data_IF_911695715435
#
_entry.id   IF_911695715435
#
_cell.length_a   1.000
_cell.length_b   1.000
_cell.length_c   1.000
_cell.angle_alpha   90.00
_cell.angle_beta   90.00
_cell.angle_gamma   90.00
#
_symmetry.space_group_name_H-M   'P 1'
#
loop_
_entity.id
_entity.type
_entity.pdbx_description
1 polymer ?
#
# COMPACT_ATOMS: atom_id res chain seq x y z
N UNK A 1 8.67 8.73 -10.03
CA UNK A 1 7.88 7.90 -9.63
C UNK A 1 9.49 6.80 -8.80
N UNK A 2 9.72 7.05 -7.39
CA UNK A 2 10.83 6.25 -6.78
C UNK A 2 10.65 4.71 -7.14
N UNK A 3 11.41 4.20 -6.53
CA UNK A 3 11.38 2.52 -6.10
C UNK A 3 11.00 2.15 -5.14
N UNK A 4 10.59 0.82 -4.85
CA UNK A 4 10.30 0.36 -3.54
C UNK A 4 10.63 -1.05 -3.36
N UNK A 5 11.52 -1.36 -2.70
CA UNK A 5 11.67 -3.15 -2.62
C UNK A 5 12.49 -3.62 -1.54
N UNK A 6 12.52 -4.71 -0.90
CA UNK A 6 13.66 -5.22 0.38
C UNK A 6 13.41 -6.71 -0.31
N UNK A 7 14.85 -7.35 -0.34
CA UNK A 7 14.88 -8.81 -0.30
C UNK A 7 16.35 -9.17 0.24
N UNK A 8 16.24 -10.45 0.39
CA UNK A 8 17.65 -11.44 0.74
C UNK A 8 18.24 -12.15 -0.06
N UNK A 9 19.85 -11.42 -0.08
CA UNK A 9 20.79 -12.41 -0.81
C UNK A 9 21.31 -13.37 0.03
N UNK A 10 21.37 -14.84 -0.62
CA UNK A 10 21.89 -15.63 0.23
C UNK A 10 23.33 -16.23 -0.84
N UNK A 11 24.50 -16.18 0.38
CA UNK A 11 25.31 -16.65 -0.97
C UNK A 11 25.50 -17.79 -1.10
N UNK A 12 25.53 -18.19 -2.80
CA UNK A 12 25.70 -19.64 -2.49
C UNK A 12 26.81 -20.42 -1.97
N UNK A 13 26.95 -22.06 -1.35
CA UNK A 13 27.60 -22.79 -1.15
C UNK A 13 27.63 -24.15 -1.36
N UNK A 14 28.83 -24.90 -1.70
CA UNK A 14 28.24 -26.47 -1.75
C UNK A 14 27.47 -27.14 -0.65
N UNK A 15 27.07 -26.50 0.34
CA UNK A 15 26.70 -26.96 1.68
C UNK A 15 25.32 -27.29 1.44
N UNK A 16 24.38 -26.40 0.49
CA UNK A 16 23.04 -26.78 0.55
C UNK A 16 22.47 -26.11 -0.98
N UNK A 17 21.31 -26.79 -0.94
CA UNK A 17 20.64 -26.38 -2.52
C UNK A 17 19.66 -25.33 -2.37
N UNK A 18 19.19 -24.83 -3.57
CA UNK A 18 17.91 -23.84 -3.71
C UNK A 18 17.00 -24.06 -2.70
N UNK A 19 16.62 -25.85 -3.33
CA UNK A 19 15.36 -26.60 -2.38
C UNK A 19 15.70 -26.36 -1.28
N UNK A 20 16.42 -26.43 -0.39
CA UNK A 20 16.86 -26.45 1.07
C UNK A 20 16.51 -25.10 1.17
N UNK A 21 16.99 -23.95 1.24
CA UNK A 21 16.20 -22.32 1.02
C UNK A 21 15.01 -22.43 1.07
N UNK A 22 14.42 -23.00 -0.38
CA UNK A 22 12.63 -23.17 -0.63
C UNK A 22 11.93 -23.57 0.86
N UNK A 23 12.66 -25.27 0.94
CA UNK A 23 11.89 -25.27 2.79
C UNK A 23 12.55 -24.36 3.66
N UNK A 24 12.89 -23.86 3.92
CA UNK A 24 13.62 -23.21 5.14
C UNK A 24 12.50 -21.80 5.06
N UNK A 25 11.51 -21.03 3.49
CA UNK A 25 11.16 -20.06 3.31
C UNK A 25 9.94 -21.27 4.03
N UNK A 26 9.38 -21.92 3.02
CA UNK A 26 8.40 -22.67 3.82
C UNK A 26 8.01 -23.11 5.36
N UNK A 27 9.04 -23.24 5.88
CA UNK A 27 9.04 -23.31 7.30
C UNK A 27 8.74 -22.08 8.22
N UNK A 28 9.28 -21.18 7.84
CA UNK A 28 9.59 -19.67 8.24
C UNK A 28 7.46 -19.33 8.03
N UNK A 29 7.27 -19.46 6.61
CA UNK A 29 5.58 -19.32 6.73
C UNK A 29 4.94 -19.96 7.48
N UNK A 30 5.35 -21.14 7.51
CA UNK A 30 4.47 -22.11 8.49
C UNK A 30 4.48 -21.75 10.05
N UNK A 31 5.62 -21.22 10.33
CA UNK A 31 5.71 -21.01 11.83
C UNK A 31 4.82 -19.39 12.26
N UNK A 32 4.73 -18.82 10.83
CA UNK A 32 3.68 -17.47 11.00
C UNK A 32 2.39 -17.80 10.53
N UNK A 33 1.88 -19.08 10.76
CA UNK A 33 0.75 -19.04 10.57
C UNK A 33 0.14 -19.43 9.31
N UNK A 34 0.49 -19.75 7.71
CA UNK A 34 0.63 -19.65 7.01
C UNK A 34 0.48 -20.91 6.38
N UNK A 35 -0.15 -21.76 5.29
CA UNK A 35 -0.26 -22.97 4.81
C UNK A 35 -0.29 -22.72 3.16
N UNK A 36 0.40 -23.58 2.70
CA UNK A 36 1.05 -23.52 1.14
C UNK A 36 -0.34 -24.18 0.11
N UNK A 37 -0.73 -22.84 -0.49
CA UNK A 37 -1.59 -23.49 -1.61
C UNK A 37 -0.77 -22.74 -3.48
N UNK A 38 -0.84 -23.84 -4.01
CA UNK A 38 -0.80 -23.88 -5.32
C UNK A 38 -1.81 -22.85 -6.81
N UNK A 39 -2.64 -22.55 -5.67
CA UNK A 39 -3.85 -21.22 -6.26
C UNK A 39 -3.22 -19.91 -5.94
N UNK A 40 -2.33 -19.03 -6.77
CA UNK A 40 -2.17 -17.90 -6.64
C UNK A 40 -3.47 -16.72 -6.30
N UNK A 41 -4.53 -17.09 -6.83
CA UNK A 41 -5.71 -16.43 -6.51
C UNK A 41 -6.07 -16.59 -4.93
N UNK A 42 -5.62 -17.15 -4.27
CA UNK A 42 -6.02 -17.19 -2.93
C UNK A 42 -4.68 -17.20 -2.17
N UNK A 43 -3.94 -16.70 -2.75
CA UNK A 43 -2.14 -16.21 -1.88
C UNK A 43 -2.82 -15.25 -0.93
N UNK A 44 -2.52 -14.94 0.14
CA UNK A 44 -2.36 -13.80 1.06
C UNK A 44 -1.00 -13.35 0.41
N UNK A 45 0.24 -13.89 0.68
CA UNK A 45 0.99 -13.56 0.89
C UNK A 45 2.40 -14.20 -0.24
N UNK A 46 3.20 -13.49 -1.09
CA UNK A 46 3.67 -14.09 -2.23
C UNK A 46 5.22 -14.44 -1.84
N UNK A 47 6.37 -15.21 -1.55
CA UNK A 47 7.30 -15.43 -2.11
C UNK A 47 8.00 -16.10 -3.35
N UNK A 48 9.13 -15.63 -4.03
CA UNK A 48 10.14 -16.41 -4.71
C UNK A 48 11.59 -16.24 -4.57
N UNK A 49 12.04 -17.14 -5.08
CA UNK A 49 13.40 -17.28 -5.28
C UNK A 49 13.81 -16.83 -6.84
N UNK A 50 14.86 -16.13 -6.64
CA UNK A 50 15.63 -16.31 -8.23
C UNK A 50 17.10 -16.51 -7.97
N UNK A 51 17.35 -17.63 -9.35
CA UNK A 51 18.90 -18.23 -9.14
C UNK A 51 19.16 -18.05 -10.22
N UNK A 52 20.69 -17.67 -10.81
CA UNK A 52 21.07 -17.53 -11.86
C UNK A 52 22.60 -18.02 -11.45
N UNK A 53 23.20 -19.01 -12.83
CA UNK A 53 24.10 -19.79 -12.64
C UNK A 53 25.20 -18.78 -12.90
N UNK A 54 25.46 -17.49 -13.14
CA UNK A 54 26.38 -16.73 -13.35
C UNK A 54 26.24 -15.67 -12.17
N UNK A 55 25.52 -16.20 -11.04
CA UNK A 55 25.53 -15.48 -9.93
C UNK A 55 26.00 -16.44 -8.76
N UNK A 56 26.96 -15.76 -7.68
CA UNK A 56 26.82 -16.16 -6.34
C UNK A 56 26.00 -16.07 -5.38
N UNK A 57 24.68 -15.50 -5.98
CA UNK A 57 24.04 -15.48 -4.77
C UNK A 57 22.27 -16.01 -4.83
N UNK A 58 21.37 -15.96 -3.95
CA UNK A 58 19.95 -16.84 -3.90
C UNK A 58 19.85 -15.62 -3.66
N UNK A 59 18.26 -14.96 -4.41
CA UNK A 59 17.66 -13.89 -3.91
C UNK A 59 16.19 -14.25 -3.78
N UNK A 60 15.82 -14.06 -2.51
CA UNK A 60 14.70 -13.91 -2.08
C UNK A 60 13.98 -13.20 -1.61
N UNK A 61 12.52 -12.97 -2.23
CA UNK A 61 11.89 -11.67 -1.93
C UNK A 61 10.33 -12.48 -1.57
N UNK A 62 9.75 -11.66 -0.97
CA UNK A 62 8.34 -12.07 -0.35
C UNK A 62 7.56 -10.49 -0.34
N UNK A 63 5.97 -10.90 0.00
CA UNK A 63 5.24 -9.68 0.29
C UNK A 63 5.67 -9.69 2.15
N UNK A 64 6.17 -10.26 2.65
CA UNK A 64 6.90 -10.69 4.17
C UNK A 64 8.08 -10.31 4.54
N UNK A 65 8.84 -10.42 3.36
CA UNK A 65 10.05 -9.38 3.66
C UNK A 65 9.88 -8.00 3.28
N UNK A 66 10.02 -7.49 4.07
CA UNK A 66 10.10 -5.63 3.97
C UNK A 66 10.24 -5.14 5.58
N UNK A 67 11.46 -4.29 5.41
CA UNK A 67 12.44 -3.26 6.24
C UNK A 67 12.83 -2.45 5.85
N UNK A 68 12.30 -1.38 7.04
CA UNK A 68 12.86 -0.20 6.80
C UNK A 68 14.16 0.65 7.68
N UNK A 69 14.46 -0.42 8.64
CA UNK A 69 15.62 -0.43 8.95
C UNK A 69 16.63 -1.70 9.64
N UNK A 70 17.58 -1.01 10.49
CA UNK A 70 18.80 -2.11 10.42
C UNK A 70 18.13 -3.25 11.69
N UNK A 71 17.41 -3.22 12.41
CA UNK A 71 17.30 -4.05 13.23
C UNK A 71 15.90 -5.04 12.41
N UNK A 72 15.26 -4.62 11.34
CA UNK A 72 13.98 -5.51 10.92
C UNK A 72 15.30 -6.60 9.78
N UNK A 73 16.24 -5.41 9.31
CA UNK A 73 16.82 -6.27 8.26
C UNK A 73 17.56 -7.38 8.43
N UNK A 74 18.58 -7.40 10.00
CA UNK A 74 19.13 -7.86 10.66
C UNK A 74 18.26 -9.26 10.97
N UNK A 75 16.78 -8.82 11.83
CA UNK A 75 16.09 -10.24 11.96
C UNK A 75 15.85 -10.94 11.14
N UNK A 76 15.55 -10.26 9.37
CA UNK A 76 15.12 -11.03 8.37
C UNK A 76 16.46 -11.91 8.24
N UNK A 77 17.59 -11.46 7.92
CA UNK A 77 19.17 -11.89 7.66
C UNK A 77 19.38 -13.10 8.44
N UNK A 78 19.66 -12.51 9.70
CA UNK A 78 19.92 -13.27 10.56
C UNK A 78 19.77 -15.05 10.97
N UNK A 79 18.08 -15.60 10.52
CA UNK A 79 17.99 -16.51 10.36
C UNK A 79 18.27 -17.64 9.52
N UNK A 80 18.46 -17.44 8.33
CA UNK A 80 18.60 -17.84 6.73
C UNK A 80 20.54 -17.80 7.37
N UNK A 81 21.02 -16.70 7.83
CA UNK A 81 23.18 -16.75 7.85
C UNK A 81 23.30 -18.07 8.81
N UNK A 82 22.41 -18.24 9.77
CA UNK A 82 22.71 -18.93 11.27
C UNK A 82 22.00 -20.17 10.20
N UNK A 83 21.04 -21.00 9.53
CA UNK A 83 20.73 -21.65 8.96
C UNK A 83 21.73 -22.77 7.97
N UNK A 84 22.17 -21.72 7.35
CA UNK A 84 22.95 -22.20 6.02
C UNK A 84 24.61 -21.78 6.18
N UNK A 85 24.41 -21.39 7.21
CA UNK A 85 26.33 -21.26 7.55
C UNK A 85 27.00 -20.09 6.43
N UNK A 86 26.38 -18.89 6.16
CA UNK A 86 26.69 -18.21 5.29
C UNK A 86 26.43 -16.96 5.23
N UNK A 87 26.82 -15.53 4.26
CA UNK A 87 26.99 -14.35 3.94
C UNK A 87 25.29 -14.50 4.14
N UNK A 88 24.99 -13.70 4.26
CA UNK A 88 23.46 -13.14 3.73
C UNK A 88 23.07 -11.29 3.61
N UNK A 89 22.93 -11.11 2.12
CA UNK A 89 22.61 -9.73 2.81
C UNK A 89 21.09 -9.16 2.36
N UNK A 90 20.96 -8.29 3.60
CA UNK A 90 19.30 -8.11 3.68
C UNK A 90 19.82 -6.52 2.79
N UNK A 91 18.57 -6.19 1.75
CA UNK A 91 18.96 -4.86 1.16
C UNK A 91 17.43 -4.69 0.84
N UNK A 92 17.15 -2.80 1.13
CA UNK A 92 15.74 -2.44 0.90
C UNK A 92 15.97 -1.17 0.13
N UNK A 93 15.22 -0.21 -0.97
CA UNK A 93 15.06 0.81 -1.46
C UNK A 93 14.06 1.70 -1.00
N UNK A 94 14.14 2.60 -0.63
CA UNK A 94 12.50 3.64 -0.24
C UNK A 94 12.40 4.86 -1.56
N UNK A 95 11.52 4.76 -2.33
CA UNK A 95 11.10 6.20 -2.73
C UNK A 95 12.66 5.96 -3.94
N UNK A 96 13.40 5.24 -4.43
CA UNK A 96 14.91 5.79 -4.78
C UNK A 96 16.00 6.82 -3.83
N UNK A 97 15.49 7.21 -3.03
CA UNK A 97 16.18 8.13 -2.30
C UNK A 97 16.86 7.66 -1.07
N UNK A 98 16.63 6.93 -1.17
CA UNK A 98 17.30 6.15 0.31
C UNK A 98 16.96 4.44 -0.18
N UNK A 99 18.87 4.02 0.30
CA UNK A 99 19.15 2.95 -0.62
C UNK A 99 20.33 1.98 0.85
N UNK A 100 19.72 0.69 1.77
CA UNK A 100 20.12 0.46 2.80
C UNK A 100 20.52 -0.95 2.37
N UNK A 101 21.67 -1.42 2.81
CA UNK A 101 22.09 -3.21 3.03
C UNK A 101 23.24 -3.29 4.24
N UNK A 102 22.50 -4.22 4.55
CA UNK A 102 23.43 -5.15 6.23
C UNK A 102 24.07 -6.42 5.25
N UNK A 103 25.30 -6.44 5.91
CA UNK A 103 25.81 -7.63 5.47
C UNK A 103 26.02 -8.53 6.65
N UNK A 104 25.43 -9.78 7.00
CA UNK A 104 25.59 -10.72 7.69
C UNK A 104 26.25 -12.04 7.71
N UNK A 105 26.96 -12.92 8.52
CA UNK A 105 27.16 -14.06 8.85
C UNK A 105 27.41 -14.40 10.04
N UNK A 106 27.31 -14.99 10.66
CA UNK A 106 26.94 -15.51 12.27
C UNK A 106 27.51 -16.38 12.59
N UNK A 107 28.12 -17.13 11.47
CA UNK A 107 29.55 -17.93 12.07
C UNK A 107 30.98 -17.42 12.20
N UNK A 108 30.85 -16.27 11.70
CA UNK A 108 32.41 -15.92 11.94
C UNK A 108 32.25 -14.06 12.63
N UNK A 109 30.74 -13.67 12.96
CA UNK A 109 30.32 -12.53 13.46
C UNK A 109 30.57 -11.62 12.60
N UNK A 110 30.12 -11.49 11.01
CA UNK A 110 30.75 -10.18 10.39
C UNK A 110 29.28 -10.20 10.20
N UNK A 111 29.25 -8.39 10.87
CA UNK A 111 27.81 -7.54 10.88
C UNK A 111 28.47 -5.97 9.79
N UNK A 112 28.18 -6.35 8.72
CA UNK A 112 28.42 -5.14 7.90
C UNK A 112 27.52 -4.00 7.52
N UNK A 113 27.48 -2.46 7.37
CA UNK A 113 26.00 -1.80 7.32
C UNK A 113 26.37 -1.07 6.23
N UNK A 114 25.85 -0.70 4.85
CA UNK A 114 25.59 0.25 3.82
C UNK A 114 24.24 0.89 3.76
N UNK A 115 24.39 2.44 3.86
CA UNK A 115 23.39 3.41 3.77
C UNK A 115 23.92 4.53 2.39
N UNK A 116 22.75 4.41 1.36
CA UNK A 116 22.96 5.57 0.47
C UNK A 116 21.66 6.24 0.43
N UNK A 117 22.01 7.74 -0.15
CA UNK A 117 20.95 8.60 0.11
C UNK A 117 20.72 8.90 1.28
N UNK A 118 18.80 9.83 1.03
CA UNK A 118 18.66 10.51 2.49
C UNK A 118 17.22 11.04 2.07
N UNK A 119 16.10 10.20 2.99
CA UNK A 119 14.62 10.01 2.97
C UNK A 119 14.27 11.08 4.49
N UNK A 120 13.13 12.44 4.14
CA UNK A 120 13.34 13.01 5.25
C UNK A 120 11.92 12.09 6.30
N UNK A 121 12.68 12.33 7.63
CA UNK A 121 11.61 11.67 8.37
C UNK A 121 11.98 10.12 8.78
N UNK A 122 12.90 9.50 8.20
CA UNK A 122 13.30 8.27 8.48
C UNK A 122 14.94 8.32 9.67
N UNK A 123 14.92 7.93 10.80
CA UNK A 123 16.11 8.25 11.56
C UNK A 123 17.08 6.94 11.05
N UNK A 124 18.11 7.55 10.40
CA UNK A 124 19.22 6.53 10.00
C UNK A 124 20.18 6.29 11.22
N UNK A 125 19.71 5.05 11.88
CA UNK A 125 20.33 4.56 12.94
C UNK A 125 21.64 4.18 13.24
N UNK A 126 22.37 4.30 12.01
CA UNK A 126 23.51 3.10 11.64
C UNK A 126 24.13 3.57 10.69
N UNK A 127 25.70 4.16 11.09
CA UNK A 127 26.39 4.71 10.14
C UNK A 127 26.99 3.10 9.41
N UNK A 128 27.51 3.77 8.09
CA UNK A 128 28.13 2.47 7.12
C UNK A 128 29.87 2.42 7.87
N UNK A 129 29.56 0.74 7.82
CA UNK A 129 30.40 -0.07 8.13
C UNK A 129 30.86 -0.69 6.90
N UNK A 130 31.60 -0.50 6.45
CA UNK A 130 32.17 -1.21 4.99
C UNK A 130 33.64 -2.09 5.18
N UNK A 131 34.09 -2.31 6.48
CA UNK A 131 35.31 -3.11 6.89
C UNK A 131 34.90 -4.49 6.50
N UNK A 132 33.85 -5.15 7.14
CA UNK A 132 33.33 -6.35 6.92
C UNK A 132 33.26 -6.80 5.35
N UNK A 133 32.80 -6.12 4.48
CA UNK A 133 32.58 -6.66 3.45
C UNK A 133 33.26 -6.76 2.40
N UNK A 134 34.58 -6.94 3.25
CA UNK A 134 36.03 -7.19 2.22
C UNK A 134 35.64 -9.11 2.04
N UNK A 135 35.50 -9.41 2.74
CA UNK A 135 35.53 -11.23 2.97
C UNK A 135 34.10 -11.70 1.68
N UNK A 136 33.11 -11.02 1.20
CA UNK A 136 32.43 -10.91 -0.34
C UNK A 136 33.07 -10.15 -1.64
N UNK A 137 34.01 -8.97 -1.50
CA UNK A 137 34.35 -8.04 -2.42
C UNK A 137 35.33 -8.83 -3.32
N UNK A 138 35.60 -8.03 -4.38
CA UNK A 138 36.98 -8.53 -5.50
C UNK A 138 37.65 -7.30 -5.76
N UNK A 139 37.17 -6.31 -5.64
CA UNK A 139 37.68 -4.67 -5.10
C UNK A 139 37.18 -3.79 -3.80
N UNK A 140 37.72 -4.07 -2.68
CA UNK A 140 37.11 -3.34 -1.46
C UNK A 140 37.13 -1.51 -1.64
N UNK A 141 38.23 -0.80 -2.30
CA UNK A 141 38.56 0.45 -2.36
C UNK A 141 37.47 0.70 -3.84
N UNK A 142 36.98 0.16 -4.62
CA UNK A 142 35.99 0.62 -5.76
C UNK A 142 34.58 0.83 -5.06
N UNK A 143 34.46 -0.62 -4.29
CA UNK A 143 33.05 -0.58 -3.36
C UNK A 143 33.04 0.94 -2.82
N UNK A 144 34.00 1.36 -1.86
CA UNK A 144 33.90 2.45 -1.02
C UNK A 144 33.88 3.54 -1.24
N UNK A 145 34.50 3.74 -2.86
CA UNK A 145 34.11 5.00 -3.72
C UNK A 145 32.47 5.04 -4.00
N UNK A 146 32.58 3.85 -4.73
CA UNK A 146 31.11 3.53 -5.10
C UNK A 146 29.66 3.94 -3.82
N UNK A 147 29.96 3.87 -2.73
CA UNK A 147 29.00 3.97 -1.79
C UNK A 147 29.04 5.07 -1.01
N UNK A 148 30.60 5.60 -1.13
CA UNK A 148 30.52 7.38 -1.09
C UNK A 148 30.11 8.48 -1.52
N UNK A 149 30.19 8.05 -3.24
CA UNK A 149 29.85 8.88 -4.21
C UNK A 149 28.45 9.41 -4.14
N UNK A 150 28.25 10.52 -5.24
CA UNK A 150 26.98 11.22 -5.24
C UNK A 150 25.90 10.18 -6.46
N UNK A 151 24.62 9.91 -5.61
CA UNK A 151 23.70 9.48 -6.92
C UNK A 151 22.50 9.84 -7.51
N UNK A 152 22.61 9.83 -8.42
CA UNK A 152 20.68 10.69 -8.73
C UNK A 152 20.06 9.23 -7.82
N UNK A 153 19.80 8.57 -7.97
CA UNK A 153 19.29 7.41 -7.46
C UNK A 153 19.97 6.48 -6.44
N UNK A 154 19.50 6.43 -5.18
CA UNK A 154 20.18 6.05 -3.93
C UNK A 154 20.58 3.86 -4.33
N UNK A 155 19.68 3.70 -5.01
CA UNK A 155 19.97 2.33 -5.81
C UNK A 155 20.73 2.09 -6.87
N UNK A 156 21.79 2.84 -7.48
CA UNK A 156 22.54 2.80 -8.59
C UNK A 156 23.99 2.21 -8.50
N UNK A 157 23.78 2.57 -6.54
CA UNK A 157 24.60 1.93 -5.25
C UNK A 157 24.46 0.15 -5.88
N UNK A 158 24.01 -0.53 -5.62
CA UNK A 158 23.56 -1.57 -5.74
C UNK A 158 23.95 -2.22 -7.07
N UNK A 159 23.37 -1.56 -8.22
CA UNK A 159 23.88 -1.81 -9.53
C UNK A 159 25.99 -2.13 -9.72
N UNK A 160 26.32 -0.71 -9.50
CA UNK A 160 27.31 -0.50 -9.45
C UNK A 160 27.81 -1.65 -8.59
N UNK A 161 27.76 -2.36 -7.52
CA UNK A 161 28.31 -2.86 -6.81
C UNK A 161 27.57 -4.46 -6.95
N UNK A 162 27.21 -4.63 -7.98
CA UNK A 162 26.78 -5.93 -8.34
C UNK A 162 28.36 -7.14 -8.92
N UNK A 163 28.76 -6.56 -10.03
CA UNK A 163 29.77 -7.29 -10.10
C UNK A 163 31.03 -7.42 -9.17
N UNK A 164 31.25 -6.60 -7.89
CA UNK A 164 32.10 -6.43 -7.21
C UNK A 164 31.90 -7.68 -6.38
N UNK A 165 30.01 -7.88 -5.85
CA UNK A 165 30.15 -8.57 -5.29
C UNK A 165 29.44 -10.31 -6.24
N UNK A 166 29.95 -10.24 -7.33
CA UNK A 166 29.42 -11.54 -8.17
C UNK A 166 28.11 -11.65 -7.96
N UNK A 167 27.34 -10.73 -8.34
CA UNK A 167 25.81 -11.06 -8.24
C UNK A 167 25.22 -11.14 -9.50
N UNK A 168 24.80 -11.34 -10.25
CA UNK A 168 23.42 -11.11 -11.32
C UNK A 168 22.82 -9.50 -11.21
N UNK A 169 22.99 -8.66 -12.06
CA UNK A 169 22.05 -7.63 -12.41
C UNK A 169 21.00 -7.30 -12.20
N UNK A 170 20.17 -8.40 -12.98
CA UNK A 170 18.58 -9.00 -12.75
C UNK A 170 18.33 -9.16 -10.96
N UNK A 171 19.40 -9.02 -10.23
CA UNK A 171 19.19 -9.39 -8.78
C UNK A 171 19.17 -7.95 -8.15
N UNK A 172 19.45 -7.25 -8.37
CA UNK A 172 19.83 -5.92 -7.81
C UNK A 172 18.26 -4.94 -7.59
N UNK A 173 17.05 -5.10 -8.20
CA UNK A 173 16.56 -4.56 -7.93
C UNK A 173 15.16 -5.21 -7.71
N UNK A 174 15.23 -6.40 -7.28
CA UNK A 174 14.44 -7.40 -7.57
C UNK A 174 13.40 -7.22 -6.52
N UNK A 175 12.20 -6.63 -6.69
CA UNK A 175 11.06 -7.11 -5.51
C UNK A 175 9.81 -7.81 -5.98
N UNK A 176 9.62 -8.32 -5.07
CA UNK A 176 7.92 -9.25 -5.39
C UNK A 176 6.92 -8.48 -6.21
N UNK A 177 6.88 -7.44 -6.56
CA UNK A 177 5.94 -6.67 -7.25
C UNK A 177 6.79 -6.83 -9.14
N UNK A 178 7.81 -7.07 -9.15
CA UNK A 178 8.32 -7.11 -10.12
C UNK A 178 8.86 -8.29 -10.55
N UNK A 179 7.91 -9.45 -10.54
CA UNK A 179 8.17 -10.89 -10.62
C UNK A 179 7.91 -10.70 -11.97
N UNK A 180 6.97 -10.17 -12.49
CA UNK A 180 6.35 -10.20 -13.85
C UNK A 180 7.47 -10.35 -15.45
N UNK A 181 8.72 -9.13 -14.42
CA UNK A 181 9.23 -8.23 -15.87
C UNK A 181 10.33 -9.20 -15.66
N UNK A 182 10.82 -10.07 -14.53
CA UNK A 182 12.01 -10.91 -14.29
C UNK A 182 12.00 -12.25 -15.38
N UNK A 183 13.27 -12.75 -15.84
CA UNK A 183 13.36 -14.27 -16.19
C UNK A 183 12.36 -15.16 -15.31
N UNK A 184 11.36 -15.69 -15.91
CA UNK A 184 10.37 -16.78 -15.34
C UNK A 184 11.61 -18.18 -15.12
N UNK A 185 11.93 -18.68 -15.90
CA UNK A 185 13.12 -19.74 -16.23
C UNK A 185 14.08 -19.41 -14.66
N UNK A 186 14.41 -18.18 -14.23
CA UNK A 186 15.13 -18.39 -13.09
C UNK A 186 14.05 -18.24 -11.65
N UNK A 187 13.08 -17.84 -11.98
CA UNK A 187 12.14 -17.82 -10.55
C UNK A 187 11.48 -19.13 -10.07
N UNK A 188 11.20 -19.06 -8.76
CA UNK A 188 10.72 -20.07 -8.45
C UNK A 188 9.76 -19.65 -7.29
N UNK A 189 8.53 -19.57 -7.48
CA UNK A 189 7.27 -18.58 -6.67
C UNK A 189 6.78 -19.74 -6.09
N UNK A 190 6.54 -19.14 -4.72
CA UNK A 190 5.89 -19.86 -4.03
C UNK A 190 4.62 -19.23 -3.67
N UNK A 191 3.00 -19.78 -3.07
CA UNK A 191 2.40 -18.93 -3.02
C UNK A 191 1.65 -19.20 -1.16
N UNK A 192 1.38 -18.04 -0.29
CA UNK A 192 0.96 -18.91 1.18
C UNK A 192 -0.58 -17.90 1.12
N UNK A 193 -1.40 -18.94 1.95
CA UNK A 193 -2.72 -18.29 2.44
C UNK A 193 -2.59 -18.76 3.94
N UNK A 194 -3.37 -17.89 4.92
CA UNK A 194 -3.79 -18.36 5.76
C UNK A 194 -4.93 -18.84 5.68
N UNK A 195 -5.65 -19.69 7.02
CA UNK A 195 -7.21 -20.10 7.04
C UNK A 195 -7.67 -18.61 7.42
N UNK A 196 -8.61 -17.92 6.86
CA UNK A 196 -9.15 -16.74 6.93
C UNK A 196 -9.57 -17.08 8.36
N UNK A 197 -9.16 -15.88 9.09
CA UNK A 197 -9.84 -15.54 10.20
C UNK A 197 -11.09 -15.52 10.07
N UNK A 198 -11.51 -15.87 11.11
CA UNK A 198 -13.31 -16.32 10.74
C UNK A 198 -13.61 -14.63 11.66
N UNK A 199 -13.26 -13.73 10.79
CA UNK A 199 -13.78 -11.75 11.36
C UNK A 199 -15.25 -12.37 12.36
N UNK A 200 -15.39 -12.28 13.65
CA UNK A 200 -16.53 -11.90 14.26
C UNK A 200 -16.94 -11.10 14.72
N UNK A 201 -18.69 -11.06 14.63
CA UNK A 201 -19.10 -9.68 15.07
C UNK A 201 -19.63 -9.05 13.23
N UNK A 202 -20.36 -8.34 13.45
CA UNK A 202 -21.30 -7.15 12.65
C UNK A 202 -19.72 -6.56 11.62
N UNK A 203 -20.67 -6.42 10.41
CA UNK A 203 -19.57 -5.31 9.37
C UNK A 203 -19.37 -4.09 9.84
N UNK A 204 -18.44 -3.79 9.36
CA UNK A 204 -18.03 -2.39 10.13
C UNK A 204 -16.98 -1.24 8.98
N UNK A 205 -17.76 -0.32 8.29
CA UNK A 205 -17.25 0.33 7.63
C UNK A 205 -16.32 1.09 7.56
N UNK A 206 -15.14 1.55 7.13
CA UNK A 206 -14.05 2.34 6.95
C UNK A 206 -13.75 2.86 5.46
N UNK A 207 -13.12 4.13 5.26
CA UNK A 207 -12.83 4.71 4.31
C UNK A 207 -11.40 4.68 4.37
N UNK A 208 -10.39 3.86 3.64
CA UNK A 208 -9.00 3.93 3.69
C UNK A 208 -8.22 5.06 2.98
N UNK A 209 -9.58 6.23 1.77
CA UNK A 209 -8.53 7.26 1.30
C UNK A 209 -9.69 8.41 1.16
N UNK A 210 -9.37 9.15 2.83
CA UNK A 210 -10.41 10.36 2.91
C UNK A 210 -10.33 11.33 1.51
N UNK A 211 -11.30 11.53 0.45
CA UNK A 211 -10.81 12.66 -0.31
C UNK A 211 -11.53 13.97 0.50
N UNK A 212 -10.35 14.83 0.51
CA UNK A 212 -9.94 16.09 1.29
C UNK A 212 -10.30 17.58 0.15
N UNK A 213 -10.89 16.77 -1.13
CA UNK A 213 -11.62 18.30 -1.83
C UNK A 213 -13.58 18.27 -2.23
N UNK A 214 -13.56 18.99 -2.29
CA UNK A 214 -15.13 19.28 -2.00
C UNK A 214 -15.64 18.58 -3.29
N UNK A 215 -17.04 17.89 -3.65
CA UNK A 215 -16.92 17.51 -5.11
C UNK A 215 -18.01 19.21 -5.87
N UNK A 216 -17.50 18.66 -6.93
CA UNK A 216 -17.83 19.84 -7.98
C UNK A 216 -18.80 19.33 -8.82
N UNK A 217 -20.06 20.46 -9.19
CA UNK A 217 -20.90 20.09 -10.13
C UNK A 217 -20.84 19.81 -11.51
N UNK A 218 -21.05 18.84 -12.04
CA UNK A 218 -20.58 18.29 -13.39
C UNK A 218 -19.69 16.87 -13.31
N UNK A 219 -18.92 17.03 -11.97
CA UNK A 219 -17.77 16.07 -12.22
C UNK A 219 -17.95 14.90 -11.32
N UNK A 220 -17.74 13.86 -12.07
CA UNK A 220 -17.81 12.63 -11.06
C UNK A 220 -17.22 12.45 -10.01
N UNK A 221 -17.66 12.16 -8.85
CA UNK A 221 -17.08 11.77 -7.90
C UNK A 221 -17.18 10.01 -7.45
N UNK A 222 -16.13 9.41 -6.27
CA UNK A 222 -16.65 8.48 -6.15
C UNK A 222 -15.91 8.36 -4.56
N UNK A 223 -17.14 7.09 -3.56
CA UNK A 223 -16.75 7.37 -2.30
C UNK A 223 -16.60 6.12 -2.62
N UNK A 224 -15.49 4.82 -1.96
CA UNK A 224 -15.27 3.79 -1.76
C UNK A 224 -15.01 3.92 -0.30
N UNK A 225 -15.37 2.48 0.37
CA UNK A 225 -15.17 2.30 1.78
C UNK A 225 -14.48 0.70 1.36
N UNK A 226 -13.47 -0.07 2.81
CA UNK A 226 -13.43 -1.00 2.90
C UNK A 226 -14.52 -1.87 4.27
N UNK A 227 -14.52 -3.07 4.37
CA UNK A 227 -15.02 -3.58 5.46
C UNK A 227 -14.03 -4.09 6.47
N UNK A 228 -13.85 -3.48 7.76
CA UNK A 228 -12.93 -4.13 9.02
C UNK A 228 -13.93 -4.74 10.02
N UNK A 229 -14.77 -5.24 9.75
CA UNK A 229 -15.47 -6.26 10.60
C UNK A 229 -15.61 -7.71 10.24
N UNK A 230 -17.24 -8.57 10.44
CA UNK A 230 -16.95 -9.89 9.78
C UNK A 230 -17.40 -9.76 8.59
N UNK A 231 -18.36 -10.77 7.91
CA UNK A 231 -18.49 -10.52 6.33
C UNK A 231 -20.19 -10.64 6.48
N UNK A 232 -20.85 -10.05 5.29
CA UNK A 232 -22.57 -10.04 5.59
C UNK A 232 -23.25 -9.96 4.40
N UNK A 233 -24.43 -9.88 4.23
CA UNK A 233 -24.91 -9.74 3.35
C UNK A 233 -26.14 -8.11 3.00
N UNK A 234 -25.76 -7.77 1.93
CA UNK A 234 -26.86 -6.43 2.07
C UNK A 234 -26.48 -5.08 2.39
N UNK A 235 -26.16 -4.33 1.26
CA UNK A 235 -25.72 -2.91 1.46
C UNK A 235 -27.07 -1.68 1.17
N UNK A 236 -26.67 -0.82 1.45
CA UNK A 236 -27.33 0.87 1.31
C UNK A 236 -26.47 1.45 1.33
N UNK A 237 -27.11 2.36 0.18
CA UNK A 237 -26.13 3.59 -0.37
C UNK A 237 -27.19 4.70 -0.20
N UNK A 238 -26.93 6.13 0.77
CA UNK A 238 -27.93 7.00 0.83
C UNK A 238 -27.35 8.15 0.96
N UNK A 239 -27.73 9.49 0.08
CA UNK A 239 -27.05 10.59 0.37
C UNK A 239 -28.21 11.65 1.15
N UNK A 240 -27.56 12.17 2.27
CA UNK A 240 -28.36 12.72 3.25
C UNK A 240 -28.17 14.85 2.97
N UNK A 241 -28.83 15.45 3.03
CA UNK A 241 -28.78 16.83 3.64
C UNK A 241 -29.62 17.61 2.96
N UNK A 242 -29.93 18.80 3.38
CA UNK A 242 -31.13 19.98 3.08
C UNK A 242 -31.43 20.17 1.74
N UNK A 243 -30.12 19.90 1.38
CA UNK A 243 -30.47 19.91 -0.58
C UNK A 243 -31.55 18.59 -1.00
N UNK A 244 -31.84 17.86 -0.26
CA UNK A 244 -32.69 16.55 -1.07
C UNK A 244 -34.21 17.04 -1.15
N UNK A 245 -34.62 18.12 0.13
CA UNK A 245 -36.07 18.28 0.12
C UNK A 245 -36.27 19.34 -1.29
N UNK A 246 -35.73 20.12 -1.80
CA UNK A 246 -35.96 21.37 -2.61
C UNK A 246 -35.65 20.10 -4.08
N UNK A 247 -34.99 19.18 -3.78
CA UNK A 247 -33.68 18.85 -5.28
C UNK A 247 -32.79 19.93 -5.59
N UNK A 248 -32.51 20.68 -4.52
CA UNK A 248 -30.83 22.03 -4.83
C UNK A 248 -30.03 21.30 -5.39
N UNK A 249 -30.11 19.60 -5.14
CA UNK A 249 -28.52 19.07 -5.44
C UNK A 249 -28.82 17.44 -6.05
N UNK A 250 -28.80 17.07 -7.02
CA UNK A 250 -29.60 16.16 -7.65
C UNK A 250 -28.28 15.37 -7.80
N UNK A 251 -28.27 13.59 -8.73
CA UNK A 251 -27.07 12.82 -8.78
C UNK A 251 -27.57 12.42 -10.07
N UNK A 252 -26.25 12.16 -11.04
CA UNK A 252 -27.03 11.40 -12.40
C UNK A 252 -25.39 10.74 -12.18
N UNK A 253 -25.37 9.66 -13.27
CA UNK A 253 -24.13 8.75 -14.00
C UNK A 253 -23.89 7.87 -12.50
N UNK A 254 -24.62 7.69 -11.90
CA UNK A 254 -25.16 6.76 -10.38
C UNK A 254 -24.49 5.49 -10.58
N UNK A 255 -23.26 5.18 -9.96
CA UNK A 255 -22.91 3.55 -10.24
C UNK A 255 -22.77 3.34 -8.59
N UNK A 256 -23.11 1.55 -8.46
CA UNK A 256 -22.58 1.00 -7.44
C UNK A 256 -20.89 0.27 -8.12
N UNK A 257 -19.81 0.58 -7.70
CA UNK A 257 -18.76 -0.03 -8.02
C UNK A 257 -18.22 -1.08 -6.77
N UNK A 258 -17.71 -2.21 -7.24
CA UNK A 258 -16.67 -3.06 -6.23
C UNK A 258 -15.56 -3.80 -7.23
N UNK A 259 -14.68 -4.60 -6.86
CA UNK A 259 -13.88 -5.13 -6.79
C UNK A 259 -14.03 -6.92 -7.61
N UNK A 260 -13.69 -7.56 -8.48
CA UNK A 260 -14.21 -8.81 -8.61
C UNK A 260 -13.01 -9.84 -9.04
N UNK A 261 -12.65 -10.47 -8.36
CA UNK A 261 -11.34 -11.12 -9.67
C UNK A 261 -10.30 -9.98 -9.90
N UNK A 262 -10.09 -9.20 -9.21
CA UNK A 262 -8.79 -8.12 -9.48
C UNK A 262 -9.77 -7.19 -10.77
N UNK A 263 -10.78 -7.11 -11.33
CA UNK A 263 -12.00 -6.39 -12.31
C UNK A 263 -12.58 -5.22 -11.41
N UNK A 264 -12.65 -4.14 -11.65
CA UNK A 264 -13.26 -3.04 -11.39
C UNK A 264 -14.94 -3.09 -11.79
N UNK A 265 -16.16 -3.59 -11.71
CA UNK A 265 -17.04 -4.39 -11.72
C UNK A 265 -17.45 -2.33 -11.15
N UNK A 266 -18.66 -1.72 -12.42
CA UNK A 266 -19.31 -0.60 -12.28
C UNK A 266 -20.98 -1.08 -12.87
N UNK A 267 -21.87 -0.99 -11.97
CA UNK A 267 -23.10 -0.89 -12.06
C UNK A 267 -24.11 0.24 -11.67
N UNK A 268 -24.69 0.75 -13.09
CA UNK A 268 -25.42 1.66 -12.79
C UNK A 268 -27.18 1.22 -12.35
N UNK A 269 -26.89 2.66 -11.28
CA UNK A 269 -28.27 2.14 -10.08
C UNK A 269 -28.98 3.62 -10.01
N UNK A 270 -29.87 3.56 -10.30
CA UNK A 270 -31.20 4.53 -9.79
C UNK A 270 -31.35 4.72 -8.15
N UNK A 271 -31.28 5.86 -7.75
CA UNK A 271 -31.34 5.96 -6.38
C UNK A 271 -32.58 6.77 -6.16
N UNK A 272 -33.87 6.27 -5.75
CA UNK A 272 -35.08 6.53 -5.24
C UNK A 272 -35.17 7.79 -4.24
N UNK A 273 -35.81 9.08 -4.24
CA UNK A 273 -36.21 9.47 -2.90
C UNK A 273 -37.14 8.84 -1.83
N UNK A 274 -36.36 8.88 -0.86
CA UNK A 274 -37.69 8.31 -0.06
C UNK A 274 -37.34 8.98 1.32
N UNK A 275 -38.76 9.46 2.00
CA UNK A 275 -38.99 10.58 3.11
C UNK A 275 -39.28 9.33 4.58
N UNK A 276 -38.41 9.15 5.33
CA UNK A 276 -38.70 8.94 6.88
C UNK A 276 -39.40 9.30 7.45
N UNK A 277 -40.32 8.64 8.10
CA UNK A 277 -41.00 8.99 9.29
C UNK A 277 -40.32 10.47 10.20
N UNK A 278 -40.42 11.41 10.52
CA UNK A 278 -39.86 12.56 11.35
C UNK A 278 -38.52 13.13 10.81
N UNK A 279 -38.11 12.52 9.41
CA UNK A 279 -36.89 12.95 9.41
C UNK A 279 -37.01 13.49 7.47
N UNK A 280 -35.97 14.24 7.07
CA UNK A 280 -35.58 14.64 5.85
C UNK A 280 -35.37 13.82 5.01
N UNK A 281 -35.99 14.21 3.82
CA UNK A 281 -36.06 13.62 2.64
C UNK A 281 -34.35 12.93 2.38
N UNK A 282 -34.24 11.86 1.50
CA UNK A 282 -33.01 11.25 1.43
C UNK A 282 -32.90 10.51 0.38
N UNK A 283 -32.31 10.70 -0.95
CA UNK A 283 -31.97 9.44 -1.76
C UNK A 283 -31.39 8.34 -1.58
N UNK A 284 -31.75 7.46 -1.83
CA UNK A 284 -31.12 5.71 -1.54
C UNK A 284 -31.22 4.91 -2.65
N UNK A 285 -30.52 3.95 -2.48
CA UNK A 285 -30.09 2.75 -2.88
C UNK A 285 -29.81 1.86 -1.94
N UNK A 286 -30.17 -0.03 -2.51
CA UNK A 286 -29.74 -0.72 -1.62
C UNK A 286 -30.28 -2.28 -2.57
N UNK A 287 -28.58 -2.77 -2.49
CA UNK A 287 -28.82 -3.95 -2.68
C UNK A 287 -29.02 -5.49 -2.00
N UNK A 288 -29.83 -6.69 -1.61
CA UNK A 288 -29.89 -7.05 -0.79
C UNK A 288 -29.04 -8.56 -1.02
N UNK A 289 -28.43 -8.48 -2.12
CA UNK A 289 -27.89 -9.64 -2.21
C UNK A 289 -26.34 -9.42 -2.80
N UNK A 290 -25.81 -8.19 -2.28
CA UNK A 290 -24.40 -7.89 -2.08
C UNK A 290 -23.67 -8.54 -0.98
N UNK A 291 -22.75 -9.55 -1.45
CA UNK A 291 -21.88 -9.99 -0.51
C UNK A 291 -20.78 -9.06 0.13
N UNK A 292 -20.89 -8.69 1.49
CA UNK A 292 -19.80 -7.91 1.71
C UNK A 292 -18.79 -8.70 2.48
N UNK A 293 -17.35 -8.53 2.11
CA UNK A 293 -16.42 -9.32 2.06
C UNK A 293 -15.61 -9.50 3.72
N UNK A 294 -15.06 -9.73 4.35
CA UNK A 294 -14.68 -10.02 5.72
C UNK A 294 -13.64 -8.76 5.77
N UNK A 295 -13.21 -8.41 6.88
CA UNK A 295 -11.87 -7.76 6.78
C UNK A 295 -10.74 -8.77 6.40
N UNK A 296 -9.76 -7.82 5.95
CA UNK A 296 -8.27 -8.78 5.76
C UNK A 296 -7.77 -8.93 6.44
N UNK A 297 -7.35 -10.17 6.70
CA UNK A 297 -6.38 -10.49 8.77
C UNK A 297 -5.50 -9.35 8.87
N UNK A 298 -5.05 -8.64 9.89
CA UNK A 298 -4.62 -7.56 10.49
C UNK A 298 -3.32 -7.95 10.27
N UNK A 299 -2.96 -9.93 10.40
CA UNK A 299 -1.31 -10.27 10.48
C UNK A 299 -0.82 -10.42 9.09
N UNK A 300 -1.21 -9.82 7.81
CA UNK A 300 -0.89 -9.87 6.83
C UNK A 300 0.05 -8.43 6.91
N UNK A 301 1.18 -8.58 5.99
CA UNK A 301 1.92 -7.69 6.21
C UNK A 301 1.40 -6.68 5.36
N UNK A 302 1.76 -5.28 6.03
CA UNK A 302 0.78 -3.80 5.79
C UNK A 302 0.38 -3.75 4.30
N UNK A 303 1.72 -3.73 3.47
CA UNK A 303 1.56 -3.42 2.14
C UNK A 303 0.60 -4.28 1.68
N UNK A 304 0.66 -5.68 1.68
CA UNK A 304 0.02 -6.58 1.21
C UNK A 304 -1.76 -6.97 1.79
N UNK A 305 -1.61 -6.35 3.00
CA UNK A 305 -2.82 -5.82 3.12
C UNK A 305 -3.52 -4.69 2.92
N UNK A 306 -2.77 -3.60 2.18
CA UNK A 306 -3.72 -2.51 1.76
C UNK A 306 -4.09 -2.66 0.20
N UNK A 307 -2.91 -3.92 -0.65
CA UNK A 307 -3.45 -4.65 -2.08
C UNK A 307 -4.75 -5.21 -2.08
N UNK A 308 -4.54 -6.39 -0.84
CA UNK A 308 -5.85 -6.66 -0.44
C UNK A 308 -7.12 -6.09 -0.13
N UNK A 309 -7.00 -5.22 1.27
CA UNK A 309 -8.41 -3.99 1.00
C UNK A 309 -8.64 -3.43 -0.16
N UNK A 310 -7.81 -2.73 -1.22
CA UNK A 310 -8.05 -2.32 -2.41
C UNK A 310 -8.75 -3.26 -3.36
N UNK A 311 -8.24 -4.11 -2.88
CA UNK A 311 -9.02 -5.60 -4.13
C UNK A 311 -10.87 -6.15 -3.63
N UNK A 312 -10.85 -5.33 -1.99
CA UNK A 312 -12.17 -5.92 -1.37
C UNK A 312 -13.08 -4.24 -1.55
N UNK A 313 -12.47 -3.22 -1.85
CA UNK A 313 -13.41 -1.92 -1.97
C UNK A 313 -14.63 -1.73 -3.03
N UNK A 314 -15.61 -1.40 -2.54
CA UNK A 314 -16.90 -1.05 -2.96
C UNK A 314 -17.31 0.24 -2.56
N UNK A 315 -18.17 0.68 -3.19
CA UNK A 315 -18.76 1.99 -3.19
C UNK A 315 -19.60 2.17 -3.70
N UNK A 316 -20.27 3.99 -4.34
CA UNK A 316 -20.75 4.65 -4.90
C UNK A 316 -19.74 5.95 -6.10
N UNK A 317 -20.16 5.61 -7.20
CA UNK A 317 -19.77 6.81 -7.81
C UNK A 317 -20.81 7.97 -8.49
N UNK A 318 -20.83 9.14 -8.96
CA UNK A 318 -21.70 9.48 -9.18
C UNK A 318 -21.59 11.25 -9.29
N UNK A 319 -22.38 11.90 -10.16
CA UNK A 319 -21.99 12.88 -10.80
C UNK A 319 -23.17 14.09 -10.36
N UNK A 320 -22.31 15.07 -9.28
CA UNK A 320 -23.76 16.13 -8.80
C UNK A 320 -24.00 16.69 -9.43
N UNK A 321 -25.44 17.44 -9.33
CA UNK A 321 -25.54 17.82 -10.44
C UNK A 321 -26.61 18.93 -9.28
N UNK A 322 -26.84 20.54 -10.26
CA UNK A 322 -27.37 21.78 -9.30
C UNK A 322 -26.73 22.81 -8.76
N UNK A 323 -27.17 23.48 -7.74
CA UNK A 323 -26.69 24.37 -6.78
C UNK A 323 -25.16 24.41 -6.18
N UNK A 324 -24.04 25.36 -7.10
CA UNK A 324 -22.90 24.96 -6.38
C UNK A 324 -22.17 24.78 -5.32
N UNK A 325 -23.02 26.47 -4.52
CA UNK A 325 -22.59 26.24 -3.58
C UNK A 325 -22.98 25.61 -2.16
N UNK A 326 -24.11 24.33 -2.59
CA UNK A 326 -24.26 23.91 -1.58
C UNK A 326 -23.69 22.13 -1.85
N UNK A 327 -22.15 21.84 -2.32
CA UNK A 327 -21.68 21.19 -3.15
C UNK A 327 -21.28 20.24 -1.54
N UNK A 328 -20.90 21.33 -0.71
CA UNK A 328 -20.32 21.52 0.44
C UNK A 328 -21.44 20.42 1.82
N UNK A 329 -22.61 20.55 1.05
CA UNK A 329 -23.78 19.95 2.20
C UNK A 329 -23.83 17.92 1.81
N UNK A 330 -23.44 17.85 1.12
CA UNK A 330 -23.68 16.21 0.13
C UNK A 330 -22.23 15.29 1.07
N UNK A 331 -23.38 14.58 1.50
CA UNK A 331 -23.36 13.52 2.59
C UNK A 331 -23.84 12.31 1.90
N UNK A 332 -22.93 11.19 1.92
CA UNK A 332 -22.82 10.11 1.61
C UNK A 332 -22.71 8.95 2.71
N UNK A 333 -23.59 8.26 2.89
CA UNK A 333 -23.91 7.16 4.21
C UNK A 333 -23.86 5.29 3.44
N UNK A 334 -23.06 4.96 3.79
CA UNK A 334 -22.64 3.65 3.28
C UNK A 334 -23.04 2.91 4.31
N UNK A 335 -23.93 1.83 4.64
CA UNK A 335 -23.76 0.56 5.38
C UNK A 335 -24.90 -0.46 4.95
N UNK A 336 -24.05 -1.89 6.13
CA UNK A 336 -24.92 -3.17 6.12
C UNK A 336 -26.17 -2.87 6.35
N UNK A 337 -27.14 -3.46 5.72
CA UNK A 337 -28.39 -3.45 5.70
C UNK A 337 -28.51 -3.79 7.02
N UNK A 338 -28.25 -5.51 7.61
CA UNK A 338 -28.29 -5.90 8.45
C UNK A 338 -28.12 -5.59 10.15
N UNK A 339 -27.15 -4.86 10.13
CA UNK A 339 -26.16 -4.19 11.06
C UNK A 339 -25.60 -2.68 10.89
N UNK A 340 -26.61 -2.02 10.93
CA UNK A 340 -26.91 -0.53 10.48
C UNK A 340 -25.72 0.46 11.14
N UNK A 341 -25.86 -0.12 12.60
CA UNK A 341 -24.34 0.17 13.30
C UNK A 341 -23.18 0.39 12.89
N UNK A 342 -22.75 -0.53 11.66
CA UNK A 342 -21.63 -0.78 10.63
C UNK A 342 -20.94 0.42 10.03
N UNK A 343 -22.00 1.40 9.50
CA UNK A 343 -22.10 2.14 8.58
C UNK A 343 -20.74 3.50 9.06
N UNK A 344 -20.34 4.00 7.49
CA UNK A 344 -19.95 5.06 7.65
C UNK A 344 -20.68 6.06 6.95
N UNK A 345 -20.08 7.62 7.02
CA UNK A 345 -20.16 8.45 6.27
C UNK A 345 -18.99 9.15 5.89
N UNK A 346 -19.42 9.45 4.52
CA UNK A 346 -18.57 10.67 4.11
C UNK A 346 -19.25 12.61 3.68
N UNK A 347 -18.58 12.91 4.03
CA UNK A 347 -18.41 14.52 3.80
C UNK A 347 -17.00 15.19 3.88
N UNK A 348 -16.69 16.06 3.06
CA UNK A 348 -15.76 16.45 2.93
C UNK A 348 -14.53 17.30 3.79
N UNK A 349 -16.12 17.93 5.04
CA UNK A 349 -15.20 18.87 6.62
C UNK A 349 -15.37 17.39 7.13
N UNK A 350 -15.42 16.56 7.17
CA UNK A 350 -15.70 15.58 8.63
C UNK A 350 -14.45 15.25 9.75
N UNK A 351 -13.36 15.62 9.47
CA UNK A 351 -12.25 16.06 10.01
C UNK A 351 -12.59 17.57 10.78
N UNK A 352 -12.90 18.26 10.46
CA UNK A 352 -12.60 19.65 10.57
C UNK A 352 -13.88 20.03 11.63
N UNK A 353 -14.84 19.29 11.59
CA UNK A 353 -16.35 19.52 12.44
C UNK A 353 -17.40 20.18 11.66
N UNK A 354 -16.34 21.80 10.77
CA UNK A 354 -17.59 22.39 10.15
C UNK A 354 -16.70 22.96 8.97
N UNK A 355 -17.91 23.25 8.12
CA UNK A 355 -17.43 23.82 6.41
C UNK A 355 -16.59 24.90 6.78
N UNK A 356 -16.97 26.15 7.38
CA UNK A 356 -16.15 26.83 7.63
C UNK A 356 -14.15 26.18 7.80
N UNK A 357 -14.58 25.89 9.12
CA UNK A 357 -13.04 25.30 9.60
C UNK A 357 -12.44 24.47 8.75
N UNK A 358 -13.03 23.47 7.41
CA UNK A 358 -12.46 22.92 6.38
C UNK A 358 -11.71 24.20 5.52
N UNK A 359 -12.60 24.86 5.48
CA UNK A 359 -11.89 25.98 4.33
C UNK A 359 -10.78 26.62 4.49
N UNK A 360 -11.12 27.15 5.93
CA UNK A 360 -9.85 27.87 6.76
C UNK A 360 -8.85 26.84 6.74
N UNK A 361 -8.20 25.57 6.99
CA UNK A 361 -7.31 24.21 7.16
C UNK A 361 -6.79 24.46 5.31
N UNK A 362 -7.77 24.25 4.41
CA UNK A 362 -7.37 23.63 3.11
C UNK A 362 -7.00 24.63 2.49
N UNK A 363 -7.57 25.98 2.68
CA UNK A 363 -7.01 27.66 1.98
C UNK A 363 -5.36 27.73 2.73
N UNK A 364 -5.18 27.48 4.08
CA UNK A 364 -3.86 27.80 4.58
C UNK A 364 -2.91 26.71 4.12
N UNK A 365 -3.26 25.34 3.56
CA UNK A 365 -2.60 24.65 3.55
C UNK A 365 -2.07 24.87 1.43
N UNK A 366 -2.86 24.91 0.99
CA UNK A 366 -2.78 25.71 -0.15
C UNK A 366 -1.66 27.02 -0.36
N UNK A 367 -2.01 28.19 1.03
CA UNK A 367 -1.49 29.51 0.58
C UNK A 367 -0.26 28.91 0.87
N UNK A 368 0.05 27.92 1.94
CA UNK A 368 1.26 27.94 3.01
C UNK A 368 2.54 27.10 1.47
N UNK A 369 1.84 26.05 0.96
CA UNK A 369 2.20 25.59 -0.30
C UNK A 369 2.68 26.29 -1.28
N UNK A 370 2.18 27.36 -1.91
CA UNK A 370 2.21 28.50 -2.95
C UNK A 370 3.19 29.27 -2.48
N UNK A 371 3.46 29.60 -0.91
CA UNK A 371 4.31 30.48 -0.48
C UNK A 371 5.85 29.69 -0.30
N UNK A 372 6.14 28.09 -0.75
CA UNK A 372 6.82 27.45 -0.08
C UNK A 372 7.58 27.53 -1.75
N UNK A 373 6.82 27.97 -3.01
CA UNK A 373 7.31 27.94 -3.90
C UNK A 373 6.85 26.20 -4.66
N UNK A 374 6.13 25.56 -3.76
CA UNK A 374 5.54 24.32 -4.56
C UNK A 374 4.60 23.85 -4.90
N UNK A 375 4.27 25.30 -5.33
CA UNK A 375 2.73 25.37 -6.34
C UNK A 375 2.29 26.56 -7.26
N UNK A 376 2.48 26.53 -8.61
CA UNK A 376 2.25 27.63 -9.86
C UNK A 376 0.68 28.29 -9.20
N UNK A 377 0.94 29.94 -9.80
CA UNK A 377 -0.09 30.89 -9.41
C UNK A 377 -1.58 30.35 -10.28
N UNK A 378 -1.39 29.28 -11.18
CA UNK A 378 -2.92 28.68 -12.36
C UNK A 378 -3.53 27.54 -10.90
N UNK A 379 -2.31 26.72 -10.74
CA UNK A 379 -2.65 25.56 -9.51
C UNK A 379 -3.27 26.03 -8.56
N UNK A 380 -2.49 27.61 -7.86
CA UNK A 380 -2.85 28.13 -6.85
C UNK A 380 -4.49 28.28 -6.77
N UNK A 381 -4.74 29.21 -7.88
CA UNK A 381 -6.01 29.52 -8.09
C UNK A 381 -7.18 28.57 -8.32
N UNK A 382 -7.09 27.53 -8.95
CA UNK A 382 -7.94 26.64 -9.26
C UNK A 382 -7.96 25.28 -7.62
N UNK A 383 -7.35 25.85 -7.02
CA UNK A 383 -7.13 25.27 -5.72
C UNK A 383 -7.73 25.46 -4.31
N UNK A 384 -7.69 27.08 -4.29
CA UNK A 384 -8.16 27.85 -3.61
C UNK A 384 -9.49 27.72 -3.93
N UNK A 385 -10.13 27.61 -2.11
CA UNK A 385 -11.70 27.64 -1.71
C UNK A 385 -12.70 28.89 -1.42
N UNK A 386 -13.20 30.09 -2.53
CA UNK A 386 -13.57 31.38 -1.92
C UNK A 386 -14.63 31.03 -0.93
N UNK A 387 -14.83 31.18 -0.18
CA UNK A 387 -15.80 31.42 1.41
C UNK A 387 -17.41 31.69 0.59
N UNK A 388 -17.14 32.61 -0.19
CA UNK A 388 -18.38 33.22 -1.00
C UNK A 388 -18.79 32.36 -2.11
N UNK A 389 -17.97 31.05 -2.45
CA UNK A 389 -18.24 30.03 -3.54
C UNK A 389 -19.40 29.24 -2.49
N UNK A 390 -19.71 29.24 -1.39
CA UNK A 390 -20.33 28.47 -0.54
C UNK A 390 -21.30 28.61 0.57
N UNK A 391 -22.50 27.90 0.68
CA UNK A 391 -23.28 27.95 2.32
C UNK A 391 -23.07 27.53 3.66
N UNK A 392 -22.09 28.05 4.09
CA UNK A 392 -21.39 27.75 5.32
C UNK A 392 -22.02 27.35 6.66
N UNK A 393 -22.91 28.12 6.69
CA UNK A 393 -24.37 27.94 7.59
C UNK A 393 -24.33 26.28 8.12
#
# INVERSE_FOLDING_TARGET
MGMFFSYLHIKKTDSFSTDDIKAFVDLTMKDKGYISTDNSNEADVSAALYTSDDSRWITVVSDDITFEDADEAEKAAVPFSEKFNTYVIAAACIDSDYFMMGLYNTSDGTSGWVNVGDFEGLPYSRENDLEPWKSILTDHERFTELINGDHVFAEEAMFGSAELIGMDSDQCCLGIRMLDIADKSRLTVMHYKKEAAVQTGPPRFDIPLYTLTPCKIGIMQAVGVVNKGGSSKGISIQFHGDYVENDEITFEDVEFFYKKNGEYVSVPIKLNKFSPQDSKPIYWWYDRDFVIPPAVDPSIPFMKRSELESERKFGVRFTPCGNPRKVLDIIVVIMPIEDVDGYVSWYVYKYDKTKRNYLERVNKEVEDIYREGGMDKDVFKASYLDPDDYDLD
#
